data_IF_670740279380
#
_entry.id   IF_670740279380
#
_cell.length_a   1.000
_cell.length_b   1.000
_cell.length_c   1.000
_cell.angle_alpha   90.00
_cell.angle_beta   90.00
_cell.angle_gamma   90.00
#
_symmetry.space_group_name_H-M   'P 1'
#
loop_
_entity.id
_entity.type
_entity.pdbx_description
1 polymer ?
#
# COMPACT_ATOMS: atom_id res chain seq x y z
N UNK A 1 -5.59 -19.16 -4.70
CA UNK A 1 -5.98 -19.09 -6.25
C UNK A 1 -6.12 -17.79 -6.83
N UNK A 2 -6.71 -17.00 -6.43
CA UNK A 2 -7.02 -15.65 -7.45
C UNK A 2 -5.58 -14.22 -7.24
N UNK A 3 -4.63 -14.45 -6.06
CA UNK A 3 -2.85 -14.19 -6.20
C UNK A 3 -2.58 -14.94 -7.52
N UNK A 4 -2.18 -15.65 -7.30
CA UNK A 4 -1.76 -16.53 -8.57
C UNK A 4 -2.18 -15.81 -9.90
N UNK A 5 -3.23 -15.94 -10.01
CA UNK A 5 -4.62 -15.65 -11.39
C UNK A 5 -3.70 -14.23 -11.61
N UNK A 6 -3.72 -13.26 -10.73
CA UNK A 6 -3.40 -12.02 -11.08
C UNK A 6 -1.84 -12.11 -11.65
N UNK A 7 -1.00 -12.61 -11.02
CA UNK A 7 0.30 -12.69 -11.24
C UNK A 7 0.40 -13.51 -12.87
N UNK A 8 -0.20 -14.84 -13.00
CA UNK A 8 -0.74 -15.35 -14.43
C UNK A 8 -0.85 -13.93 -15.59
N UNK A 9 -1.98 -13.00 -15.25
CA UNK A 9 -1.79 -11.90 -15.98
C UNK A 9 -1.18 -10.67 -16.02
N UNK A 10 0.10 -11.07 -15.56
CA UNK A 10 0.99 -10.07 -15.53
C UNK A 10 1.22 -8.97 -14.32
N UNK A 11 0.86 -9.16 -13.27
CA UNK A 11 0.90 -8.42 -11.94
C UNK A 11 2.32 -9.00 -11.46
N UNK A 12 3.30 -7.88 -11.27
CA UNK A 12 4.53 -7.99 -10.63
C UNK A 12 4.66 -7.77 -9.22
N UNK A 13 3.65 -7.30 -8.27
CA UNK A 13 3.18 -7.00 -6.78
C UNK A 13 1.40 -6.86 -6.91
N UNK A 14 1.13 -8.13 -5.94
CA UNK A 14 -0.36 -7.65 -5.86
C UNK A 14 -0.54 -7.58 -4.23
N UNK A 15 -1.51 -6.64 -4.11
CA UNK A 15 -1.39 -5.94 -2.55
C UNK A 15 -2.86 -6.10 -1.94
N UNK A 16 -3.13 -6.60 -1.65
CA UNK A 16 -4.28 -7.25 -0.20
C UNK A 16 -4.34 -5.92 1.04
N UNK A 17 -5.01 -5.66 1.08
CA UNK A 17 -5.47 -4.08 2.13
C UNK A 17 -6.25 -5.01 2.80
N UNK A 18 -6.19 -5.11 4.26
CA UNK A 18 -7.41 -5.82 5.43
C UNK A 18 -8.06 -4.84 6.65
N UNK A 19 -7.87 -3.76 5.85
CA UNK A 19 -8.70 -2.82 7.40
C UNK A 19 -7.34 -2.78 8.18
N UNK A 20 -8.35 -2.87 9.50
CA UNK A 20 -7.84 -2.64 10.34
C UNK A 20 -7.03 -4.00 10.86
N UNK A 21 -6.50 -5.33 9.89
CA UNK A 21 -5.64 -6.44 10.13
C UNK A 21 -4.35 -6.00 8.69
N UNK A 22 -4.77 -4.64 8.45
CA UNK A 22 -3.32 -4.14 7.74
C UNK A 22 -3.09 -4.37 6.33
N UNK A 23 -1.95 -5.12 5.88
CA UNK A 23 -1.95 -5.30 4.50
C UNK A 23 -0.82 -6.27 4.48
N UNK A 24 -1.39 -6.76 2.88
CA UNK A 24 -0.46 -8.38 2.71
C UNK A 24 0.57 -7.86 0.99
N UNK A 25 1.20 -8.20 0.75
CA UNK A 25 2.06 -7.79 -0.34
C UNK A 25 2.42 -9.40 -0.50
N UNK A 26 2.01 -9.86 -2.16
CA UNK A 26 2.47 -11.03 -3.05
C UNK A 26 3.21 -10.73 -3.85
N UNK A 27 4.21 -11.28 -3.88
CA UNK A 27 5.87 -11.38 -5.42
C UNK A 27 6.00 -12.98 -5.66
N UNK A 28 5.90 -13.05 -6.78
CA UNK A 28 6.52 -14.38 -6.98
C UNK A 28 7.90 -14.38 -6.37
N UNK A 29 8.09 -16.20 -6.30
CA UNK A 29 8.92 -16.80 -5.56
C UNK A 29 9.61 -16.27 -4.98
N UNK A 30 8.52 -15.49 -3.70
CA UNK A 30 8.95 -14.86 -2.21
C UNK A 30 8.26 -14.88 -1.49
N UNK A 31 8.03 -15.23 0.29
CA UNK A 31 7.18 -14.92 1.09
C UNK A 31 6.34 -13.96 1.09
N UNK A 32 4.82 -13.84 1.16
CA UNK A 32 4.09 -12.86 1.62
C UNK A 32 4.64 -11.61 2.41
N UNK A 33 4.31 -10.74 2.11
CA UNK A 33 5.10 -9.59 3.21
C UNK A 33 3.86 -9.14 3.81
N UNK A 34 3.87 -9.08 5.14
CA UNK A 34 2.72 -8.62 6.15
C UNK A 34 3.25 -7.30 7.01
N UNK A 35 2.26 -6.48 6.66
CA UNK A 35 2.71 -5.39 7.66
C UNK A 35 1.28 -4.98 8.54
N UNK A 36 1.22 -4.81 9.74
CA UNK A 36 0.39 -4.48 10.39
C UNK A 36 -1.01 -2.95 10.19
N UNK A 37 -1.83 -3.01 10.29
CA UNK A 37 -2.65 -1.39 10.37
C UNK A 37 -1.99 -0.72 11.07
N UNK A 38 -1.57 1.11 11.09
CA UNK A 38 -1.54 1.31 12.65
C UNK A 38 -2.52 1.98 12.79
N UNK A 39 -2.96 1.62 14.47
CA UNK A 39 -4.32 1.91 15.89
C UNK A 39 -4.06 3.46 15.27
N UNK A 40 -5.73 4.08 15.19
CA UNK A 40 -5.83 5.42 15.46
C UNK A 40 -7.58 5.32 15.44
N UNK A 41 -8.40 6.07 16.01
CA UNK A 41 -9.57 6.44 16.42
C UNK A 41 -10.08 6.65 15.11
N UNK A 42 -10.84 5.48 14.62
CA UNK A 42 -11.50 5.59 13.47
C UNK A 42 -12.97 6.11 13.66
N UNK A 43 -13.33 7.28 12.63
CA UNK A 43 -14.45 7.79 12.30
C UNK A 43 -15.12 7.23 11.24
N UNK A 44 -14.47 7.27 9.89
CA UNK A 44 -14.73 6.99 8.29
C UNK A 44 -14.14 6.05 8.21
N UNK A 45 -14.27 5.25 7.12
CA UNK A 45 -13.47 4.58 6.12
C UNK A 45 -13.21 4.97 4.50
N UNK A 46 -14.44 5.78 4.36
CA UNK A 46 -14.63 6.10 2.61
C UNK A 46 -13.46 6.71 2.11
N UNK A 47 -13.05 6.30 1.03
CA UNK A 47 -11.32 6.71 0.65
C UNK A 47 -9.93 6.02 1.15
N UNK A 48 -10.27 5.39 2.09
CA UNK A 48 -9.09 4.39 2.78
C UNK A 48 -8.17 3.95 1.78
N UNK A 49 -8.77 3.20 0.96
CA UNK A 49 -8.10 1.99 0.11
C UNK A 49 -7.73 3.46 -1.14
N UNK A 50 -8.14 4.31 -1.99
CA UNK A 50 -8.06 5.31 -2.16
C UNK A 50 -6.71 5.99 -2.00
N UNK A 51 -6.52 6.23 -1.00
CA UNK A 51 -5.68 6.91 0.03
C UNK A 51 -4.50 5.99 0.16
N UNK A 52 -4.47 4.81 0.36
CA UNK A 52 -3.51 3.77 0.30
C UNK A 52 -2.22 3.43 -0.70
N UNK A 53 -3.49 3.49 -2.33
CA UNK A 53 -2.97 3.35 -3.05
C UNK A 53 -2.09 4.76 -3.95
N UNK A 54 -3.02 5.73 -3.20
CA UNK A 54 -1.67 7.17 -3.54
C UNK A 54 -0.46 7.52 -2.89
N UNK A 55 -0.50 6.96 -1.58
CA UNK A 55 1.05 6.96 -0.67
C UNK A 55 1.68 5.72 -1.07
N UNK A 56 1.12 4.57 -2.04
CA UNK A 56 2.20 3.87 -1.98
C UNK A 56 2.61 3.98 -3.20
N UNK A 57 2.07 4.32 -4.28
CA UNK A 57 2.45 4.84 -5.18
C UNK A 57 3.27 6.29 -5.42
N UNK A 58 3.14 6.74 -4.54
CA UNK A 58 3.66 8.49 -4.20
C UNK A 58 5.07 8.05 -3.53
N UNK A 59 5.22 7.48 -2.22
CA UNK A 59 6.48 6.27 -1.70
C UNK A 59 7.31 5.96 -2.85
N UNK A 60 6.88 5.50 -3.98
CA UNK A 60 7.66 4.47 -5.08
C UNK A 60 7.87 5.70 -6.06
N UNK A 61 7.22 6.54 -6.18
CA UNK A 61 7.87 7.91 -6.71
C UNK A 61 9.33 8.55 -6.59
N UNK A 62 8.89 8.73 -4.96
CA UNK A 62 9.79 9.22 -3.94
C UNK A 62 11.14 9.33 -4.42
N UNK A 63 11.23 7.29 -4.26
CA UNK A 63 12.40 6.57 -4.29
C UNK A 63 12.98 6.79 -5.56
N UNK A 64 12.36 7.11 -6.96
CA UNK A 64 12.47 7.07 -8.39
C UNK A 64 12.57 5.23 -8.73
N UNK A 65 11.24 4.86 -8.14
CA UNK A 65 10.94 3.19 -8.35
C UNK A 65 9.89 3.47 -9.40
N UNK A 66 9.23 4.06 -9.80
CA UNK A 66 7.85 4.20 -10.09
C UNK A 66 7.78 3.70 -12.02
N UNK A 67 8.79 2.83 -11.89
CA UNK A 67 8.62 2.60 -13.92
C UNK A 67 8.46 0.86 -14.03
N UNK A 68 7.92 0.70 -15.31
CA UNK A 68 7.65 -0.76 -15.74
C UNK A 68 9.15 -1.74 -15.08
N UNK A 69 9.86 -1.15 -15.62
CA UNK A 69 11.25 -2.11 -15.02
C UNK A 69 11.97 -2.13 -13.51
N UNK A 70 11.49 -0.93 -13.30
CA UNK A 70 12.19 -1.10 -11.45
C UNK A 70 11.06 -2.10 -11.19
N UNK A 71 9.81 -1.98 -11.40
CA UNK A 71 8.82 -2.53 -10.63
C UNK A 71 8.87 -4.00 -10.50
N UNK A 72 9.50 -4.74 -11.92
CA UNK A 72 9.56 -6.25 -11.84
C UNK A 72 10.52 -6.79 -11.30
N UNK A 73 11.36 -5.87 -10.44
CA UNK A 73 12.51 -6.24 -9.58
C UNK A 73 12.62 -5.25 -8.21
N UNK A 74 11.42 -4.70 -7.74
CA UNK A 74 11.98 -4.16 -6.50
C UNK A 74 12.28 -5.03 -5.42
N UNK A 75 13.18 -4.30 -4.88
CA UNK A 75 13.90 -4.63 -3.47
C UNK A 75 12.70 -4.64 -2.61
N UNK A 76 12.83 -5.72 -1.96
CA UNK A 76 11.90 -6.12 -0.71
C UNK A 76 11.40 -4.95 0.24
N UNK A 77 12.72 -4.54 0.98
CA UNK A 77 12.92 -3.36 1.88
C UNK A 77 12.02 -1.87 1.06
N UNK A 78 12.24 -1.73 -0.19
CA UNK A 78 11.51 -0.48 -0.65
C UNK A 78 9.84 -0.56 -0.67
N UNK A 79 9.52 -2.05 -1.39
CA UNK A 79 8.27 -2.39 -0.83
C UNK A 79 7.36 -2.35 0.18
N UNK A 80 7.98 -2.46 1.41
CA UNK A 80 7.95 -1.86 2.98
C UNK A 80 7.52 -0.82 3.30
N UNK A 81 8.89 -0.45 3.16
CA UNK A 81 8.73 1.49 3.01
C UNK A 81 7.32 1.69 2.50
N UNK A 82 7.39 1.15 0.88
CA UNK A 82 5.97 2.07 -0.04
C UNK A 82 4.72 1.61 0.82
N UNK A 83 4.98 0.24 1.41
CA UNK A 83 3.98 -0.06 2.35
C UNK A 83 3.10 0.81 3.35
N UNK A 84 3.93 1.00 4.20
CA UNK A 84 3.71 1.73 5.63
C UNK A 84 3.49 3.18 5.37
N UNK A 85 3.91 3.89 4.54
CA UNK A 85 3.85 4.95 3.69
C UNK A 85 2.18 4.86 3.61
N UNK A 86 1.89 3.59 2.36
CA UNK A 86 0.68 3.98 1.99
C UNK A 86 -0.69 3.50 3.40
N UNK A 87 -0.39 2.90 4.42
CA UNK A 87 -0.76 2.24 5.50
C UNK A 87 -1.02 3.89 6.39
N UNK A 88 0.21 4.42 6.41
CA UNK A 88 0.61 5.83 7.42
C UNK A 88 -0.83 6.61 6.76
N UNK A 89 -0.54 7.18 5.59
CA UNK A 89 -1.66 8.16 4.73
C UNK A 89 -3.42 7.23 4.62
N UNK A 90 -3.66 6.28 4.57
CA UNK A 90 -4.54 5.80 4.54
C UNK A 90 -5.22 6.27 6.54
N UNK A 91 -4.21 5.49 7.52
CA UNK A 91 -4.76 5.80 8.75
C UNK A 91 -5.16 6.92 9.21
N UNK A 92 -4.80 8.16 8.39
CA UNK A 92 -4.54 9.47 8.76
C UNK A 92 -6.06 9.81 7.85
N UNK A 93 -6.42 9.09 6.73
CA UNK A 93 -8.07 9.26 5.83
C UNK A 93 -9.10 8.72 7.27
N UNK A 94 -9.03 7.87 7.58
CA UNK A 94 -9.84 7.06 8.09
C UNK A 94 -10.07 7.47 9.57
N UNK A 95 -9.23 8.72 10.17
CA UNK A 95 -9.49 9.37 11.40
C UNK A 95 -9.90 10.50 11.38
N UNK A 96 -10.65 10.95 10.24
CA UNK A 96 -11.22 11.87 9.50
C UNK A 96 -12.76 11.40 8.72
N UNK A 97 -13.46 12.61 8.81
CA UNK A 97 -14.97 12.32 8.24
C UNK A 97 -15.18 12.26 6.37
N UNK A 98 -14.99 11.13 5.72
CA UNK A 98 -15.49 11.54 4.31
C UNK A 98 -13.95 10.67 4.06
N UNK A 99 -14.10 10.87 2.12
CA UNK A 99 -12.43 10.52 1.63
C UNK A 99 -11.91 11.74 1.98
N UNK A 100 -11.06 12.18 3.19
CA UNK A 100 -10.26 13.45 3.46
C UNK A 100 -8.61 12.76 3.30
N UNK A 101 -7.97 13.14 2.35
CA UNK A 101 -6.92 12.33 2.41
C UNK A 101 -5.77 13.33 2.81
N UNK A 102 -4.99 12.90 3.27
CA UNK A 102 -3.42 13.39 4.41
C UNK A 102 -2.78 14.77 2.93
N UNK A 103 -2.18 15.75 3.75
CA UNK A 103 -1.13 16.78 2.94
C UNK A 103 0.21 16.12 2.70
N UNK A 104 0.82 16.33 2.52
CA UNK A 104 2.55 15.70 2.67
C UNK A 104 2.91 16.31 4.12
N UNK A 105 2.33 17.45 4.72
CA UNK A 105 2.87 18.01 5.74
C UNK A 105 3.03 17.28 7.24
N UNK A 106 1.48 16.03 6.69
CA UNK A 106 1.22 15.39 7.67
C UNK A 106 1.73 13.71 7.66
N UNK A 107 2.23 13.75 6.84
CA UNK A 107 2.96 12.59 6.75
C UNK A 107 4.60 11.65 6.97
#
# INVERSE_FOLDING_TARGET
>A
EKVKSLHQLGAKIVILTKGANGVSAYIPETEPISLPAKKVNVIDTVGAGDTFNAGFLAKLNQLDLLSKKQIQSLPIEKIKIALEYGINAASITVSRKGANPPLLSEL
#
